data_IF_722699513431
#
_entry.id   IF_722699513431
#
_cell.length_a   1.000
_cell.length_b   1.000
_cell.length_c   1.000
_cell.angle_alpha   90.00
_cell.angle_beta   90.00
_cell.angle_gamma   90.00
#
_symmetry.space_group_name_H-M   'P 1'
#
loop_
_entity.id
_entity.type
_entity.pdbx_description
1 polymer ?
#
# COMPACT_ATOMS: atom_id res chain seq x y z
N UNK A 1 -9.19 13.86 -20.11
CA UNK A 1 -8.17 12.67 -19.37
C UNK A 1 -7.90 12.77 -18.36
N UNK A 2 -8.44 11.61 -17.70
CA UNK A 2 -8.19 11.75 -16.14
C UNK A 2 -6.74 10.80 -15.78
N UNK A 3 -5.69 11.23 -15.09
CA UNK A 3 -4.54 10.24 -14.72
C UNK A 3 -5.10 8.79 -13.42
N UNK A 4 -4.97 7.59 -13.62
CA UNK A 4 -5.39 6.64 -12.66
C UNK A 4 -4.27 5.98 -12.32
N UNK A 5 -3.88 6.19 -11.48
CA UNK A 5 -2.87 5.12 -10.86
C UNK A 5 -2.60 4.52 -9.45
N UNK A 6 -1.31 4.07 -9.06
CA UNK A 6 -1.85 3.07 -7.74
C UNK A 6 -2.67 3.13 -7.32
N UNK A 7 -3.12 1.73 -7.90
CA UNK A 7 -4.86 1.25 -7.10
C UNK A 7 -4.69 0.37 -5.87
N UNK A 8 -5.60 0.49 -5.63
CA UNK A 8 -5.49 -0.75 -4.59
C UNK A 8 -6.57 -1.75 -5.15
N UNK A 9 -6.63 -3.50 -4.88
CA UNK A 9 -7.67 -4.05 -5.31
C UNK A 9 -8.23 -5.19 -4.25
N UNK A 10 -9.55 -5.59 -4.43
CA UNK A 10 -9.57 -6.48 -3.18
C UNK A 10 -11.26 -7.14 -4.14
N UNK A 11 -11.10 -8.63 -3.86
CA UNK A 11 -11.86 -9.52 -4.06
C UNK A 11 -13.01 -9.89 -2.99
N UNK A 12 -14.19 -10.11 -3.40
CA UNK A 12 -14.58 -10.54 -2.57
C UNK A 12 -16.46 -10.70 -3.20
N UNK A 13 -17.09 -11.96 -2.38
CA UNK A 13 -18.51 -12.32 -3.18
C UNK A 13 -18.34 -12.14 -5.11
N UNK A 14 -17.27 -13.07 -5.76
CA UNK A 14 -17.02 -12.98 -7.30
C UNK A 14 -17.57 -11.31 -7.51
N UNK A 15 -17.32 -9.99 -6.69
CA UNK A 15 -16.71 -8.79 -7.47
C UNK A 15 -15.41 -8.20 -7.10
N UNK A 16 -14.55 -7.95 -8.19
CA UNK A 16 -13.63 -7.08 -7.96
C UNK A 16 -14.13 -5.56 -7.78
N UNK A 17 -13.49 -5.22 -6.36
CA UNK A 17 -12.87 -3.63 -5.78
C UNK A 17 -11.68 -3.17 -6.57
N UNK A 18 -11.90 -2.03 -7.49
CA UNK A 18 -10.43 -1.45 -7.71
C UNK A 18 -10.22 0.27 -7.06
N UNK A 19 -9.91 0.37 -5.96
CA UNK A 19 -9.88 1.79 -5.37
C UNK A 19 -8.93 2.45 -6.15
N UNK A 20 -9.44 3.42 -7.15
CA UNK A 20 -8.13 4.11 -8.14
C UNK A 20 -7.75 5.43 -7.52
N UNK A 21 -6.45 5.62 -7.53
CA UNK A 21 -6.50 7.06 -7.50
C UNK A 21 -6.34 8.11 -8.67
N UNK A 22 -7.13 9.09 -8.68
CA UNK A 22 -7.95 9.81 -9.81
C UNK A 22 -6.85 11.48 -9.40
N UNK A 23 -6.23 11.77 -10.84
CA UNK A 23 -5.80 13.67 -10.66
C UNK A 23 -6.65 13.98 -11.48
N UNK A 24 -6.83 15.13 -11.28
CA UNK A 24 -8.18 15.72 -12.15
C UNK A 24 -6.81 16.59 -12.88
N UNK A 25 -6.28 15.99 -14.02
CA UNK A 25 -4.99 16.43 -14.71
C UNK A 25 -3.96 17.07 -14.40
N UNK A 26 -2.86 16.93 -15.22
CA UNK A 26 -1.59 16.95 -14.33
C UNK A 26 -0.86 18.28 -14.21
N UNK A 27 -1.25 19.23 -13.61
CA UNK A 27 -1.13 20.20 -13.24
C UNK A 27 0.05 20.10 -11.91
N UNK A 28 0.43 21.34 -11.38
CA UNK A 28 0.88 21.64 -10.35
C UNK A 28 -0.03 21.75 -9.18
N UNK A 29 -1.35 22.23 -9.39
CA UNK A 29 -2.43 22.19 -8.84
C UNK A 29 -3.24 20.76 -8.88
N UNK A 30 -2.66 20.09 -9.51
CA UNK A 30 -3.86 18.51 -9.56
C UNK A 30 -3.78 18.06 -7.88
N UNK A 31 -4.76 17.70 -7.84
CA UNK A 31 -5.28 17.16 -6.07
C UNK A 31 -5.44 15.55 -6.88
N UNK A 32 -5.46 15.07 -5.87
CA UNK A 32 -6.23 13.56 -5.81
C UNK A 32 -7.12 12.75 -5.18
N UNK A 33 -7.88 12.25 -5.65
CA UNK A 33 -9.07 11.63 -5.01
C UNK A 33 -9.01 10.05 -5.35
N UNK A 34 -10.08 9.38 -4.15
CA UNK A 34 -10.11 7.69 -4.07
C UNK A 34 -11.47 7.57 -5.35
N UNK A 35 -11.83 6.67 -6.24
CA UNK A 35 -12.56 6.34 -6.72
C UNK A 35 -12.78 4.81 -6.91
N UNK A 36 -13.77 4.21 -6.49
CA UNK A 36 -14.13 3.24 -6.63
C UNK A 36 -14.97 2.12 -7.69
N UNK A 37 -14.06 1.15 -8.78
CA UNK A 37 -14.79 0.33 -9.96
C UNK A 37 -15.03 -0.94 -9.32
N UNK A 38 -15.99 -0.94 -9.88
CA UNK A 38 -16.32 -2.71 -9.65
C UNK A 38 -16.36 -3.34 -11.01
N UNK A 39 -16.12 -4.82 -11.27
CA UNK A 39 -15.56 -5.41 -12.14
C UNK A 39 -15.44 -7.02 -11.99
N UNK A 40 -16.00 -7.98 -12.89
CA UNK A 40 -15.76 -9.66 -12.51
C UNK A 40 -14.58 -10.22 -12.48
N UNK A 41 -13.78 -11.07 -11.95
CA UNK A 41 -12.61 -11.11 -11.84
C UNK A 41 -12.29 -11.62 -13.56
N UNK A 42 -12.92 -12.14 -14.12
CA UNK A 42 -12.78 -12.52 -15.36
C UNK A 42 -12.38 -11.34 -16.87
N UNK A 43 -12.48 -9.97 -16.07
CA UNK A 43 -12.58 -8.48 -16.78
C UNK A 43 -11.15 -8.27 -16.28
N UNK A 44 -10.45 -8.84 -15.71
CA UNK A 44 -8.78 -8.21 -14.89
C UNK A 44 -8.10 -8.88 -15.99
N UNK A 45 -7.66 -8.78 -17.47
CA UNK A 45 -6.53 -9.06 -18.62
C UNK A 45 -7.05 -7.84 -19.49
N UNK A 46 -5.94 -7.64 -19.95
CA UNK A 46 -6.05 -7.16 -20.90
C UNK A 46 -6.27 -5.20 -20.95
N UNK A 47 -7.17 -4.69 -22.03
CA UNK A 47 -7.19 -3.17 -21.58
C UNK A 47 -8.58 -2.72 -21.07
N UNK A 48 -8.26 -2.66 -19.81
CA UNK A 48 -9.76 -2.60 -19.11
C UNK A 48 -10.02 -1.09 -18.99
N UNK A 49 -11.49 -1.23 -19.24
CA UNK A 49 -12.47 0.24 -19.13
C UNK A 49 -13.29 -0.08 -18.23
N UNK A 50 -13.14 0.79 -17.06
CA UNK A 50 -14.43 0.85 -16.20
C UNK A 50 -15.30 1.75 -15.98
N UNK A 51 -16.38 1.83 -15.13
CA UNK A 51 -16.67 3.30 -14.65
C UNK A 51 -16.56 3.60 -13.06
N UNK A 52 -15.78 4.40 -13.16
CA UNK A 52 -15.49 4.35 -11.64
C UNK A 52 -16.08 5.25 -10.75
N UNK A 53 -16.81 5.38 -9.43
CA UNK A 53 -17.34 6.26 -8.75
C UNK A 53 -16.63 6.78 -7.62
N UNK A 54 -16.25 8.33 -7.54
CA UNK A 54 -15.30 9.01 -6.50
C UNK A 54 -16.14 8.56 -5.41
N UNK A 55 -15.36 8.33 -4.11
CA UNK A 55 -15.91 8.14 -2.70
C UNK A 55 -14.78 8.61 -1.53
N UNK A 56 -13.78 9.34 -2.18
CA UNK A 56 -13.30 9.98 -1.09
C UNK A 56 -12.57 11.23 -1.75
N UNK A 57 -12.65 12.20 -0.84
CA UNK A 57 -12.53 13.14 -1.99
C UNK A 57 -11.32 14.41 -0.71
N UNK A 58 -10.98 15.24 -1.41
CA UNK A 58 -10.11 15.89 -0.67
C UNK A 58 -11.34 17.34 0.12
N UNK A 59 -10.72 17.14 1.28
CA UNK A 59 -11.36 18.25 1.93
C UNK A 59 -10.96 19.51 2.01
N UNK A 60 -9.95 20.07 2.05
CA UNK A 60 -9.10 20.98 1.86
C UNK A 60 -8.54 21.15 0.50
N UNK A 61 -8.63 22.73 0.06
CA UNK A 61 -7.88 22.81 -1.28
C UNK A 61 -6.60 22.23 -2.13
N UNK A 62 -5.58 22.55 -0.20
CA UNK A 62 -4.19 21.57 -0.48
C UNK A 62 -4.18 20.23 0.07
N UNK A 63 -5.40 19.69 0.25
CA UNK A 63 -5.26 18.00 0.64
C UNK A 63 -5.43 17.00 -1.01
N UNK A 64 -4.53 16.52 -1.09
CA UNK A 64 -4.41 14.85 -1.78
C UNK A 64 -4.90 13.73 -0.85
N UNK A 65 -6.02 12.71 -1.47
CA UNK A 65 -6.18 11.63 -1.15
C UNK A 65 -5.92 10.46 -1.76
N UNK A 66 -4.26 9.73 -1.38
CA UNK A 66 -3.43 8.65 -2.44
C UNK A 66 -3.51 7.43 -1.63
N UNK A 67 -3.01 6.85 -2.74
CA UNK A 67 -2.38 5.39 -2.62
C UNK A 67 -3.27 4.55 -1.40
N UNK A 68 -4.44 4.45 -1.97
CA UNK A 68 -5.09 3.26 -1.16
C UNK A 68 -4.91 2.01 -0.84
N UNK A 69 -5.15 1.32 -0.06
CA UNK A 69 -4.30 0.04 0.81
C UNK A 69 -5.71 -1.13 1.36
N UNK A 70 -6.30 -2.00 0.86
CA UNK A 70 -7.23 -2.95 2.10
C UNK A 70 -6.51 -3.20 2.99
N UNK A 71 -7.76 -3.62 4.23
CA UNK A 71 -7.57 -4.77 4.94
C UNK A 71 -7.66 -6.08 4.94
N UNK A 72 -6.29 -6.99 5.02
CA UNK A 72 -6.56 -8.63 4.20
C UNK A 72 -7.48 -9.04 4.92
N UNK A 73 -8.06 -8.91 6.13
CA UNK A 73 -8.47 -9.62 7.23
C UNK A 73 -10.26 -9.10 6.89
N UNK A 74 -10.19 -7.71 6.42
CA UNK A 74 -11.85 -7.21 7.09
C UNK A 74 -12.15 -6.45 5.26
N UNK A 75 -13.36 -7.14 4.41
CA UNK A 75 -13.58 -5.91 3.49
C UNK A 75 -14.30 -5.09 3.53
N UNK A 76 -14.10 -4.38 2.45
CA UNK A 76 -14.79 -2.93 2.34
C UNK A 76 -14.10 -1.59 3.96
N UNK A 77 -12.87 -2.18 3.55
CA UNK A 77 -11.54 -1.72 4.94
C UNK A 77 -10.87 -0.83 4.18
N UNK A 78 -10.96 0.37 4.24
CA UNK A 78 -9.89 0.80 3.39
C UNK A 78 -9.24 1.98 3.68
N UNK A 79 -7.52 1.81 3.97
CA UNK A 79 -6.76 2.57 4.28
C UNK A 79 -5.87 3.82 2.73
N UNK A 80 -5.53 4.37 3.34
CA UNK A 80 -5.14 5.46 2.58
C UNK A 80 -4.81 6.45 2.95
N UNK A 81 -4.05 7.24 2.14
CA UNK A 81 -3.13 8.57 2.55
C UNK A 81 -3.36 9.87 2.15
N UNK A 82 -3.77 10.65 3.35
CA UNK A 82 -4.32 12.27 3.32
C UNK A 82 -3.06 13.07 3.36
N UNK A 83 -2.66 13.55 2.19
CA UNK A 83 -1.19 13.86 2.16
C UNK A 83 -1.74 15.92 2.10
N UNK A 84 -0.94 16.49 2.90
CA UNK A 84 -1.10 18.00 3.37
C UNK A 84 -0.18 18.78 2.58
N UNK A 85 -0.15 19.67 1.63
CA UNK A 85 0.64 20.10 0.76
C UNK A 85 0.38 22.23 0.68
N UNK A 86 -0.01 22.28 2.78
CA UNK A 86 0.02 23.88 2.55
C UNK A 86 0.80 24.62 2.36
N UNK A 87 2.13 24.24 2.48
CA UNK A 87 3.44 24.69 3.01
C UNK A 87 4.53 23.87 2.11
N UNK A 88 5.79 24.75 2.23
CA UNK A 88 7.38 23.60 1.68
C UNK A 88 7.17 22.49 3.08
N UNK A 89 6.40 22.53 3.80
CA UNK A 89 6.47 21.72 5.02
C UNK A 89 5.36 20.53 4.82
N UNK A 90 5.48 20.03 4.11
CA UNK A 90 4.11 19.20 3.45
C UNK A 90 3.91 18.36 4.90
N UNK A 91 2.87 17.29 5.14
CA UNK A 91 2.73 16.49 6.12
C UNK A 91 1.64 15.67 5.90
N UNK A 92 2.16 13.90 5.69
CA UNK A 92 1.50 13.11 4.85
C UNK A 92 0.95 12.21 6.05
N UNK A 93 -0.34 11.43 6.16
CA UNK A 93 -0.75 10.71 7.27
C UNK A 93 -1.68 9.67 6.57
N UNK A 94 -2.01 8.69 7.18
CA UNK A 94 -2.74 7.44 6.96
C UNK A 94 -3.76 7.59 7.77
N UNK A 95 -5.20 7.22 7.01
CA UNK A 95 -6.09 7.20 7.56
C UNK A 95 -7.04 6.02 7.19
N UNK A 96 -7.68 5.56 7.52
CA UNK A 96 -8.91 4.67 7.88
C UNK A 96 -10.13 4.69 7.26
N UNK A 97 -10.94 4.23 6.22
CA UNK A 97 -12.56 4.64 6.01
C UNK A 97 -13.26 3.00 6.03
N UNK A 98 -14.41 2.96 6.89
CA UNK A 98 -15.15 2.12 6.57
C UNK A 98 -16.31 2.20 5.01
N UNK A 99 -16.25 1.15 4.38
CA UNK A 99 -17.70 1.67 2.91
C UNK A 99 -18.48 0.90 3.19
N UNK A 100 -19.51 1.29 2.82
CA UNK A 100 -20.89 0.44 2.85
C UNK A 100 -21.40 0.77 0.89
N UNK A 101 -20.95 -0.29 -0.11
CA UNK A 101 -21.19 0.13 -1.25
C UNK A 101 -20.39 1.30 -1.69
N UNK A 102 -20.96 2.31 -2.27
CA UNK A 102 -20.00 3.63 -2.79
C UNK A 102 -20.03 4.26 -1.66
N UNK A 103 -20.92 4.28 -0.43
CA UNK A 103 -20.38 5.38 0.93
C UNK A 103 -19.63 5.00 1.82
N UNK A 104 -18.93 6.09 1.85
CA UNK A 104 -18.19 5.92 3.23
C UNK A 104 -18.50 6.46 4.55
N UNK A 105 -19.10 5.28 5.14
CA UNK A 105 -19.44 6.02 6.59
C UNK A 105 -18.90 6.45 7.70
N UNK A 106 -17.70 6.40 7.83
CA UNK A 106 -16.44 6.73 8.68
C UNK A 106 -15.04 7.06 8.32
N UNK A 107 -14.52 7.88 8.74
CA UNK A 107 -13.07 8.23 8.72
C UNK A 107 -12.37 8.49 9.82
N UNK A 108 -11.52 7.88 9.96
CA UNK A 108 -10.34 7.90 11.29
C UNK A 108 -8.68 8.03 10.71
N UNK A 109 -8.26 8.74 11.73
CA UNK A 109 -6.78 8.87 11.01
C UNK A 109 -6.33 7.82 12.52
N UNK A 110 -4.46 6.88 11.60
CA UNK A 110 -4.34 5.84 12.03
C UNK A 110 -3.62 6.75 13.10
N UNK A 111 -3.82 6.23 14.48
CA UNK A 111 -2.95 6.93 15.70
C UNK A 111 -2.37 5.96 16.78
N UNK A 112 -1.24 6.58 17.39
CA UNK A 112 -0.79 5.54 17.91
C UNK A 112 -0.46 5.65 19.79
N UNK A 113 -0.58 4.56 20.47
CA UNK A 113 -0.92 4.98 21.82
C UNK A 113 0.14 4.83 22.62
N UNK A 114 1.10 4.88 23.68
CA UNK A 114 2.32 4.87 24.99
C UNK A 114 1.85 5.25 25.78
N UNK A 115 1.86 4.03 26.97
CA UNK A 115 1.71 4.17 28.59
C UNK A 115 1.94 5.33 28.99
N UNK A 116 3.16 5.94 28.71
CA UNK A 116 3.93 7.31 28.54
C UNK A 116 3.34 8.51 27.79
N UNK A 117 2.78 8.71 26.84
CA UNK A 117 2.36 9.87 26.28
C UNK A 117 1.03 9.53 26.41
N UNK A 118 0.43 8.68 26.33
CA UNK A 118 -1.54 9.13 26.06
C UNK A 118 -1.53 8.26 24.08
N UNK A 119 -2.48 8.74 23.89
CA UNK A 119 -2.89 9.03 22.40
C UNK A 119 -2.18 9.70 21.19
N UNK A 120 -1.69 9.47 20.33
CA UNK A 120 -0.65 10.83 19.58
C UNK A 120 -0.53 10.44 18.05
N UNK A 121 -0.12 11.20 17.59
CA UNK A 121 0.14 11.23 15.70
C UNK A 121 1.71 11.47 15.66
N UNK A 122 2.44 10.64 15.10
CA UNK A 122 3.92 10.65 14.43
C UNK A 122 4.16 11.57 13.33
N UNK A 123 4.77 12.00 12.94
CA UNK A 123 4.69 12.97 11.90
C UNK A 123 4.61 12.91 10.46
N UNK A 124 4.82 11.81 10.16
CA UNK A 124 5.01 11.37 8.66
C UNK A 124 4.95 9.92 8.88
N UNK A 125 3.72 9.36 8.29
CA UNK A 125 3.94 7.78 8.57
C UNK A 125 2.74 6.93 7.19
N UNK A 126 2.98 7.37 5.74
CA UNK A 126 2.19 7.47 4.49
C UNK A 126 2.26 6.02 4.08
N UNK A 127 3.03 4.98 4.59
CA UNK A 127 2.82 3.30 4.17
C UNK A 127 2.55 2.68 5.23
N UNK A 128 1.08 2.88 6.07
CA UNK A 128 0.70 2.24 7.48
C UNK A 128 -0.67 1.88 6.99
N UNK A 129 -0.83 0.30 7.09
CA UNK A 129 -1.90 -0.17 6.87
C UNK A 129 -1.65 -1.93 7.41
N UNK A 130 -3.10 -2.63 7.56
CA UNK A 130 -2.59 -3.82 8.42
C UNK A 130 -2.10 -4.86 7.61
N UNK A 131 -1.17 -5.18 8.53
CA UNK A 131 -0.39 -6.74 8.07
C UNK A 131 -1.52 -7.67 8.10
N UNK A 132 -2.24 -7.65 9.40
CA UNK A 132 -3.46 -8.66 9.27
C UNK A 132 -4.11 -7.54 10.32
N UNK A 133 -5.51 -8.88 10.48
CA UNK A 133 -6.34 -8.18 12.21
C UNK A 133 -6.19 -7.63 13.23
N UNK A 134 -4.77 -8.34 13.32
CA UNK A 134 -4.10 -7.81 14.69
C UNK A 134 -2.58 -7.28 15.03
N UNK A 135 -2.05 -6.71 13.66
CA UNK A 135 -0.76 -5.85 13.16
C UNK A 135 -0.94 -4.99 12.44
N UNK A 136 -0.38 -3.88 12.64
CA UNK A 136 0.14 -2.65 11.82
C UNK A 136 1.44 -3.28 11.18
N UNK A 137 1.52 -2.56 9.84
CA UNK A 137 2.53 -2.16 9.32
C UNK A 137 2.32 -0.48 9.53
N UNK A 138 3.58 0.15 9.80
CA UNK A 138 3.67 1.02 10.41
C UNK A 138 5.24 1.70 9.02
N UNK A 139 5.01 2.77 8.76
CA UNK A 139 6.47 3.09 7.96
C UNK A 139 6.44 4.70 8.39
N UNK A 140 7.18 5.10 9.48
CA UNK A 140 8.00 6.36 10.24
C UNK A 140 8.72 7.10 9.07
N UNK A 141 8.35 8.17 8.96
CA UNK A 141 9.43 8.92 7.85
C UNK A 141 10.28 10.17 8.47
N UNK A 142 11.02 10.11 8.96
CA UNK A 142 11.96 11.04 9.32
C UNK A 142 12.57 12.00 8.56
N UNK A 143 11.89 13.09 7.66
CA UNK A 143 11.99 13.79 6.80
C UNK A 143 13.18 14.93 6.83
N UNK A 144 13.51 15.29 8.17
CA UNK A 144 14.92 15.72 8.97
C UNK A 144 16.23 14.84 8.48
N UNK A 145 15.92 14.00 8.28
CA UNK A 145 17.18 12.72 8.19
C UNK A 145 17.03 11.76 6.93
N UNK A 146 16.07 11.99 6.11
CA UNK A 146 15.79 11.25 4.92
C UNK A 146 15.31 10.24 4.64
N UNK A 147 15.46 9.37 6.06
CA UNK A 147 14.86 7.97 6.08
C UNK A 147 13.30 7.78 6.35
N UNK A 148 13.16 6.45 5.97
CA UNK A 148 12.24 5.71 7.37
C UNK A 148 12.39 4.09 7.19
N UNK A 149 11.16 3.80 7.88
CA UNK A 149 11.94 2.55 8.98
C UNK A 149 10.35 1.77 8.43
N UNK A 150 10.20 0.69 7.92
CA UNK A 150 9.32 -0.56 7.82
C UNK A 150 9.48 -1.58 9.50
N UNK A 151 8.23 -0.66 10.14
CA UNK A 151 7.75 -1.33 11.39
C UNK A 151 6.62 -2.10 11.81
N UNK A 152 6.38 -3.14 12.29
CA UNK A 152 5.13 -3.52 12.45
C UNK A 152 5.11 -3.55 14.45
N UNK A 153 3.52 -3.18 14.46
CA UNK A 153 3.26 -3.41 16.04
C UNK A 153 1.41 -4.06 16.19
N UNK A 154 1.35 -4.32 17.11
CA UNK A 154 0.31 -4.66 17.43
C UNK A 154 -0.94 -3.56 17.06
N UNK A 155 -2.22 -3.51 17.16
CA UNK A 155 -3.28 -2.56 16.85
C UNK A 155 -4.70 -3.35 17.63
N UNK A 156 -5.43 -2.30 17.87
CA UNK A 156 -6.90 -2.20 18.24
C UNK A 156 -7.29 -1.34 17.10
N UNK A 157 -8.25 -1.64 15.65
CA UNK A 157 -9.01 -0.83 14.75
C UNK A 157 -7.55 -0.14 14.20
N UNK A 158 -7.77 1.08 14.63
CA UNK A 158 -7.00 2.29 13.70
C UNK A 158 -5.53 2.66 14.41
N UNK A 159 -6.21 2.13 15.76
CA UNK A 159 -5.23 2.83 17.38
C UNK A 159 -3.60 1.51 17.26
N UNK A 160 -2.29 2.10 17.18
CA UNK A 160 -0.84 1.03 17.19
C UNK A 160 -0.93 1.59 18.32
N UNK A 161 -0.48 0.04 18.78
CA UNK A 161 0.71 0.44 20.32
C UNK A 161 1.82 0.71 20.20
N UNK A 162 2.37 1.79 20.23
CA UNK A 162 4.00 2.40 20.05
C UNK A 162 5.10 1.73 20.95
N UNK A 163 4.82 1.24 21.92
CA UNK A 163 5.43 0.88 22.77
C UNK A 163 5.77 -0.29 22.73
N UNK A 164 5.25 -1.46 21.61
CA UNK A 164 5.77 -2.45 20.80
C UNK A 164 5.83 -2.32 19.45
N UNK A 165 5.95 -1.58 18.77
CA UNK A 165 6.99 -1.07 17.47
C UNK A 165 7.67 -1.65 17.58
N UNK A 166 8.27 -3.03 16.34
CA UNK A 166 8.88 -3.64 16.23
C UNK A 166 9.73 -3.44 14.90
N UNK A 167 11.08 -3.06 14.50
CA UNK A 167 11.55 -2.97 13.06
C UNK A 167 12.29 -4.46 12.53
N UNK A 168 11.82 -4.89 11.62
CA UNK A 168 12.63 -6.37 11.49
C UNK A 168 13.71 -5.34 10.54
N UNK A 169 15.23 -6.38 10.85
CA UNK A 169 16.64 -5.89 10.73
C UNK A 169 16.40 -6.01 9.19
N UNK A 170 15.67 -7.56 8.48
CA UNK A 170 15.99 -7.70 7.19
C UNK A 170 14.66 -6.84 6.08
N UNK A 171 14.05 -6.13 6.79
CA UNK A 171 13.28 -5.28 5.66
C UNK A 171 14.06 -3.99 5.99
N UNK A 172 15.29 -3.86 6.36
CA UNK A 172 15.80 -2.44 6.39
C UNK A 172 16.74 -2.66 5.17
N UNK A 173 17.18 -1.08 4.20
CA UNK A 173 17.87 -1.32 2.99
C UNK A 173 19.11 -1.32 3.29
N UNK A 174 19.73 -1.93 2.69
CA UNK A 174 20.99 -2.61 2.38
C UNK A 174 22.19 -1.43 2.01
N UNK A 175 23.05 -1.71 1.60
CA UNK A 175 24.29 -1.45 0.41
C UNK A 175 24.03 -0.87 -1.07
N UNK A 176 23.57 0.13 -1.04
CA UNK A 176 23.30 0.80 -2.32
C UNK A 176 21.62 0.96 -2.31
N UNK A 177 21.20 0.89 -1.36
CA UNK A 177 19.50 1.12 -1.01
C UNK A 177 19.03 2.25 -0.06
N UNK A 178 17.72 3.60 -0.59
CA UNK A 178 17.97 4.74 0.11
C UNK A 178 16.71 4.63 1.00
N UNK A 179 15.83 3.65 0.77
CA UNK A 179 14.71 4.03 1.69
C UNK A 179 13.69 2.43 1.50
N UNK A 180 13.28 2.32 2.12
CA UNK A 180 11.87 0.81 2.23
C UNK A 180 10.88 1.49 2.87
N UNK A 181 9.69 1.04 2.46
CA UNK A 181 8.06 0.96 2.54
C UNK A 181 7.38 0.11 2.44
N UNK A 182 6.16 -0.13 2.84
CA UNK A 182 5.42 -1.09 2.67
C UNK A 182 4.35 -0.77 1.52
N UNK A 183 3.77 -1.64 0.59
CA UNK A 183 3.17 -1.29 -0.60
C UNK A 183 1.32 -1.95 -0.30
N UNK A 184 1.42 -3.45 -0.18
CA UNK A 184 0.13 -3.60 0.59
C UNK A 184 0.27 -5.33 0.85
N UNK A 185 -0.30 -5.63 1.60
CA UNK A 185 -0.75 -6.77 2.13
C UNK A 185 -1.89 -8.00 1.76
N UNK A 186 -1.50 -9.17 1.92
CA UNK A 186 -2.40 -10.42 1.55
C UNK A 186 -2.53 -11.20 2.11
N UNK A 187 -3.97 -11.67 3.07
CA UNK A 187 -3.87 -13.47 3.65
C UNK A 187 -3.69 -14.72 2.16
N UNK A 188 -2.41 -15.18 2.67
CA UNK A 188 -1.78 -15.73 1.57
C UNK A 188 -2.94 -17.35 1.77
N UNK A 189 -2.56 -17.66 3.12
CA UNK A 189 -3.05 -18.93 3.85
C UNK A 189 -3.48 -18.55 5.52
N UNK A 190 -3.99 -19.36 5.68
CA UNK A 190 -4.82 -19.37 7.24
C UNK A 190 -3.85 -18.69 8.23
N UNK A 191 -2.71 -19.05 8.36
CA UNK A 191 -1.46 -18.41 9.06
C UNK A 191 -0.88 -17.44 8.73
N UNK A 192 -0.72 -17.36 7.11
CA UNK A 192 0.38 -16.60 6.53
C UNK A 192 -0.08 -15.18 5.64
N UNK A 193 0.62 -14.37 6.15
CA UNK A 193 0.32 -12.79 5.56
C UNK A 193 1.82 -12.66 4.89
N UNK A 194 1.45 -12.55 3.20
CA UNK A 194 2.67 -11.84 2.51
C UNK A 194 2.08 -10.10 2.48
N UNK A 195 3.89 -9.60 2.94
CA UNK A 195 3.82 -8.08 2.66
C UNK A 195 4.62 -8.15 1.03
N UNK A 196 4.18 -7.59 0.26
CA UNK A 196 4.58 -6.67 -0.83
C UNK A 196 5.29 -5.13 0.00
N UNK A 197 6.77 -5.06 -0.52
CA UNK A 197 7.07 -3.93 0.03
C UNK A 197 8.00 -3.09 -0.88
N UNK A 198 8.93 -2.25 -1.26
CA UNK A 198 9.25 -1.57 -2.06
C UNK A 198 10.48 -1.43 -1.51
N UNK A 199 11.76 -1.19 -2.10
CA UNK A 199 13.07 -0.45 -1.53
C UNK A 199 13.20 0.02 -3.35
N UNK A 200 14.03 1.45 -2.87
CA UNK A 200 14.48 2.27 -3.72
C UNK A 200 15.74 2.55 -3.59
N UNK A 201 16.62 2.35 -4.82
CA UNK A 201 18.04 2.24 -4.84
C UNK A 201 18.70 3.92 -5.09
N UNK A 202 19.62 3.80 -4.84
CA UNK A 202 20.71 5.18 -5.28
C UNK A 202 20.24 5.95 -6.42
N UNK A 203 19.68 5.33 -7.12
CA UNK A 203 19.06 6.31 -8.36
C UNK A 203 17.61 6.55 -8.91
N UNK A 204 17.04 6.12 -7.49
CA UNK A 204 15.32 6.54 -7.24
C UNK A 204 14.73 5.46 -8.01
N UNK A 205 14.71 4.44 -8.16
CA UNK A 205 14.37 2.86 -8.75
C UNK A 205 13.38 2.25 -8.04
N UNK A 206 12.07 2.00 -7.98
CA UNK A 206 11.37 1.28 -7.13
C UNK A 206 11.38 -0.18 -7.86
N UNK A 207 11.61 -0.95 -6.68
CA UNK A 207 11.54 -2.66 -6.92
C UNK A 207 10.68 -3.05 -5.85
N UNK A 208 10.01 -4.03 -6.10
CA UNK A 208 8.90 -4.67 -5.07
C UNK A 208 9.41 -6.13 -4.53
N UNK A 209 9.63 -5.96 -3.12
CA UNK A 209 9.71 -7.64 -2.74
C UNK A 209 8.59 -8.39 -1.94
N UNK A 210 8.69 -9.58 -1.66
CA UNK A 210 7.54 -9.88 -0.73
C UNK A 210 8.40 -10.58 0.71
N UNK A 211 7.62 -10.24 1.95
CA UNK A 211 7.61 -11.01 3.13
C UNK A 211 6.73 -11.85 3.48
N UNK A 212 7.02 -12.80 3.80
CA UNK A 212 6.01 -13.73 4.52
C UNK A 212 5.86 -13.48 6.01
N UNK A 213 4.75 -13.29 6.44
CA UNK A 213 4.82 -13.28 7.84
C UNK A 213 4.15 -14.49 8.69
N UNK A 214 4.22 -14.68 9.66
CA UNK A 214 3.00 -15.77 10.19
C UNK A 214 1.55 -14.75 10.70
N UNK A 215 0.83 -15.08 11.93
CA UNK A 215 -0.26 -15.01 12.44
C UNK A 215 0.10 -13.69 13.30
N UNK A 216 1.27 -14.48 14.11
CA UNK A 216 1.61 -13.32 15.29
C UNK A 216 2.77 -12.18 14.51
N UNK A 217 2.60 -12.10 13.60
CA UNK A 217 3.62 -11.37 12.32
C UNK A 217 5.22 -11.04 12.84
N UNK A 218 5.66 -12.44 12.97
CA UNK A 218 6.63 -12.77 12.94
C UNK A 218 6.86 -13.32 11.13
N UNK A 219 8.20 -12.60 11.09
CA UNK A 219 8.74 -13.00 9.60
C UNK A 219 9.30 -14.55 9.77
N UNK A 220 8.86 -15.07 8.42
CA UNK A 220 9.08 -16.40 7.66
C UNK A 220 10.03 -16.46 7.09
N UNK A 221 9.65 -15.71 6.00
CA UNK A 221 10.95 -15.46 4.84
C UNK A 221 10.34 -14.30 3.55
N UNK A 222 11.40 -14.27 2.78
CA UNK A 222 11.73 -13.08 1.82
C UNK A 222 12.07 -13.33 0.66
N UNK A 223 11.89 -13.04 -0.34
CA UNK A 223 12.25 -12.82 -1.78
C UNK A 223 13.90 -12.11 -2.00
N UNK A 224 14.50 -12.82 -2.44
CA UNK A 224 15.83 -12.47 -2.27
C UNK A 224 16.23 -11.87 -3.68
N UNK A 225 15.17 -11.67 -4.53
CA UNK A 225 15.14 -10.79 -5.95
C UNK A 225 13.95 -10.27 -5.99
N UNK A 226 13.71 -8.89 -6.99
CA UNK A 226 12.60 -8.02 -6.84
C UNK A 226 11.58 -9.42 -7.72
N UNK A 227 10.05 -9.11 -7.26
CA UNK A 227 9.02 -9.74 -7.92
C UNK A 227 8.63 -8.78 -8.86
N UNK A 228 8.74 -7.63 -8.52
CA UNK A 228 8.17 -6.49 -9.84
C UNK A 228 9.39 -5.19 -9.75
N UNK A 229 9.99 -5.65 -10.81
CA UNK A 229 10.99 -4.68 -11.31
C UNK A 229 10.36 -3.44 -12.55
N UNK A 230 11.00 -2.78 -12.62
CA UNK A 230 10.22 -1.60 -13.81
C UNK A 230 11.33 -1.55 -14.54
N UNK A 231 10.40 -2.51 -16.02
CA UNK A 231 10.69 -2.36 -17.72
C UNK A 231 10.80 -0.92 -18.15
N UNK A 232 11.99 -0.41 -18.60
CA UNK A 232 11.97 0.84 -19.45
C UNK A 232 11.04 0.80 -20.62
N UNK A 233 10.53 -0.40 -21.01
CA UNK A 233 9.56 -0.32 -22.45
C UNK A 233 8.81 -0.65 -22.33
N UNK A 234 8.38 -0.47 -21.17
CA UNK A 234 6.78 -0.24 -21.11
C UNK A 234 6.08 0.64 -21.20
N UNK A 235 6.69 1.94 -20.38
CA UNK A 235 5.75 3.20 -20.10
C UNK A 235 7.05 4.03 -19.55
N UNK A 236 6.85 5.17 -20.22
CA UNK A 236 7.52 6.25 -19.18
C UNK A 236 6.86 7.73 -18.75
N UNK A 237 6.31 7.29 -17.46
CA UNK A 237 5.80 8.61 -17.01
C UNK A 237 6.31 9.85 -16.40
N UNK A 238 5.67 10.33 -15.28
CA UNK A 238 6.21 11.61 -14.99
C UNK A 238 7.14 10.91 -13.19
N UNK A 239 7.18 9.50 -13.10
CA UNK A 239 8.14 8.99 -12.58
C UNK A 239 9.01 8.29 -13.02
N UNK A 240 9.75 8.12 -14.39
CA UNK A 240 10.51 6.82 -14.87
C UNK A 240 10.59 6.02 -13.79
N UNK A 241 10.94 4.51 -14.02
CA UNK A 241 11.30 3.49 -13.25
C UNK A 241 10.57 3.50 -12.06
N UNK A 242 9.70 3.38 -11.89
CA UNK A 242 8.80 3.63 -10.47
C UNK A 242 7.42 2.53 -10.63
N UNK A 243 7.61 1.46 -10.23
CA UNK A 243 6.27 0.40 -9.82
C UNK A 243 5.80 0.82 -9.05
N UNK A 244 4.74 1.13 -8.41
CA UNK A 244 4.28 1.23 -6.92
C UNK A 244 3.15 0.36 -6.42
N UNK A 245 3.05 -0.76 -5.92
CA UNK A 245 2.19 -1.12 -5.57
C UNK A 245 1.24 -1.19 -4.52
N UNK A 246 -0.18 -1.08 -4.55
CA UNK A 246 -1.00 -0.85 -3.72
C UNK A 246 -2.35 -1.41 -3.58
N UNK A 247 -2.10 -2.72 -4.22
CA UNK A 247 -2.93 -3.27 -4.11
C UNK A 247 -2.80 -5.03 -3.91
N UNK A 248 -3.15 -6.20 -3.55
CA UNK A 248 -2.98 -7.27 -3.77
C UNK A 248 -3.86 -8.72 -2.95
N UNK A 249 -4.52 -9.40 -3.77
CA UNK A 249 -5.40 -10.35 -3.05
C UNK A 249 -5.16 -11.55 -3.92
N UNK A 250 -5.93 -12.45 -3.04
CA UNK A 250 -5.41 -14.16 -3.47
C UNK A 250 -6.90 -14.38 -4.33
N UNK A 251 -6.72 -15.18 -5.32
CA UNK A 251 -8.07 -14.79 -6.15
C UNK A 251 -7.81 -16.67 -6.77
N UNK A 252 -8.56 -17.95 -6.44
CA UNK A 252 -8.38 -18.91 -6.62
C UNK A 252 -6.76 -19.47 -6.54
N UNK A 253 -5.86 -19.73 -7.35
CA UNK A 253 -4.21 -20.13 -6.97
C UNK A 253 -3.13 -19.15 -7.58
N UNK A 254 -4.16 -17.59 -7.44
CA UNK A 254 -3.45 -16.91 -8.41
C UNK A 254 -3.18 -15.31 -7.44
N UNK A 255 -2.08 -14.66 -6.96
CA UNK A 255 -2.40 -13.44 -6.60
C UNK A 255 -2.42 -12.41 -7.42
N UNK A 256 -3.35 -11.76 -7.39
CA UNK A 256 -3.54 -10.78 -8.43
C UNK A 256 -2.95 -9.18 -7.87
N UNK A 257 -1.97 -8.60 -8.27
CA UNK A 257 -1.34 -7.49 -7.84
C UNK A 257 -1.58 -6.09 -8.28
N UNK A 258 -2.17 -5.11 -8.00
CA UNK A 258 -2.71 -3.74 -8.92
C UNK A 258 -1.20 -2.94 -8.14
N UNK A 259 -1.02 -2.23 -8.99
CA UNK A 259 0.15 -1.30 -9.43
C UNK A 259 -0.35 0.22 -9.89
N UNK A 260 0.47 0.82 -9.83
CA UNK A 260 0.58 2.14 -10.36
C UNK A 260 2.70 2.01 -11.56
N UNK A 261 2.48 2.71 -12.65
CA UNK A 261 3.55 2.66 -13.10
C UNK A 261 3.63 4.36 -13.67
N UNK A 262 5.01 4.91 -12.82
CA UNK A 262 5.42 5.83 -13.05
C UNK A 262 4.10 7.05 -12.93
N UNK A 263 3.30 6.92 -11.55
CA UNK A 263 2.41 7.53 -11.21
C UNK A 263 1.66 8.08 -12.29
N UNK A 264 0.97 7.58 -13.61
CA UNK A 264 0.25 7.81 -14.45
C UNK A 264 -0.40 7.03 -15.08
N UNK A 265 -0.35 5.73 -15.30
CA UNK A 265 -0.99 4.53 -15.39
C UNK A 265 -0.97 3.41 -14.82
N UNK A 266 -1.95 2.69 -14.76
CA UNK A 266 -2.29 1.42 -13.84
C UNK A 266 -2.30 0.13 -14.43
N UNK A 267 -1.84 -0.79 -13.69
CA UNK A 267 -1.07 -2.15 -14.30
C UNK A 267 -1.53 -3.16 -12.95
N UNK A 268 -2.18 -4.35 -13.85
CA UNK A 268 -2.61 -5.25 -13.22
C UNK A 268 -2.07 -6.46 -13.66
N UNK A 269 -1.14 -7.37 -12.29
CA UNK A 269 -0.39 -8.32 -12.51
C UNK A 269 -0.79 -9.90 -12.14
N UNK A 270 -0.43 -10.56 -12.55
CA UNK A 270 -0.88 -12.21 -12.00
C UNK A 270 0.08 -12.85 -11.75
N UNK A 271 0.41 -13.67 -10.68
CA UNK A 271 1.49 -15.04 -10.42
C UNK A 271 0.74 -16.05 -9.60
N UNK A 272 1.35 -17.19 -10.06
CA UNK A 272 0.68 -17.89 -9.27
C UNK A 272 1.02 -17.89 -7.59
N UNK A 273 0.06 -18.62 -6.87
CA UNK A 273 0.90 -18.88 -5.51
C UNK A 273 2.26 -19.37 -5.48
N UNK A 274 1.85 -20.94 -5.72
CA UNK A 274 2.72 -21.51 -5.66
C UNK A 274 4.61 -20.73 -6.02
N UNK A 275 4.35 -20.16 -7.16
CA UNK A 275 5.14 -19.64 -7.93
C UNK A 275 6.10 -18.29 -7.17
N UNK A 276 4.73 -17.78 -6.41
CA UNK A 276 5.37 -17.06 -5.13
C UNK A 276 5.89 -17.71 -4.03
N UNK A 277 5.21 -18.47 -3.66
CA UNK A 277 6.23 -19.58 -2.24
C UNK A 277 7.67 -20.24 -2.99
N UNK A 278 7.82 -20.57 -4.14
CA UNK A 278 9.04 -20.72 -4.75
C UNK A 278 9.90 -19.68 -4.50
N UNK A 279 9.74 -18.58 -4.75
CA UNK A 279 10.38 -17.01 -4.79
C UNK A 279 11.40 -16.81 -3.58
N UNK A 280 10.43 -17.52 -2.11
CA UNK A 280 10.70 -16.64 -0.81
C UNK A 280 11.45 -18.17 -0.69
N UNK A 281 12.55 -17.00 0.46
CA UNK A 281 13.56 -17.87 1.26
C UNK A 281 13.47 -18.58 2.72
N UNK A 282 13.06 -18.65 2.97
CA UNK A 282 13.21 -19.16 4.65
C UNK A 282 14.04 -18.27 5.27
N UNK A 283 14.01 -17.61 6.48
CA UNK A 283 15.22 -16.68 7.43
C UNK A 283 14.89 -18.12 8.68
N UNK A 284 15.97 -18.20 8.51
CA UNK A 284 16.39 -19.88 9.35
C UNK A 284 15.58 -19.33 10.59
N UNK A 285 15.00 -20.56 10.94
CA UNK A 285 14.11 -20.73 12.42
C UNK A 285 15.89 -21.14 13.17
#
# INVERSE_FOLDING_TARGET
>A
PCIVTNPAIEIYNNIVYIYLRLASIGSVFSRTFISVAELKPENLSGRIKVKAYPILYGIMPYESVEDPRVDPDKKLSLYHVRAIYRTEISRVFTFHSQLTGYRVDKIEAINFYSKEWGTFLIQDYRDTFPLNGSFMIVRPFFKDKGFGVIAIGPRRGVQVNFDELEVPPELLPSTGEVKAGGNASLRLSKNEYLLLYHIVDDHGVYYTYGALFDRGAELLALTEEPIIAPEAEVYSGRRPSTVFVCGATLYGDSIIISAGRDDEITLIYEIGKQEMYDSLKYVSG
#
